data_IF_237949109821
#
_entry.id   IF_237949109821
#
_cell.length_a   1.000
_cell.length_b   1.000
_cell.length_c   1.000
_cell.angle_alpha   90.00
_cell.angle_beta   90.00
_cell.angle_gamma   90.00
#
_symmetry.space_group_name_H-M   'P 1'
#
loop_
_entity.id
_entity.type
_entity.pdbx_description
1 polymer ?
#
# COMPACT_ATOMS: atom_id res chain seq x y z
N UNK A 1 17.55 6.44 -2.40
CA UNK A 1 17.02 6.76 -4.00
C UNK A 1 16.97 8.85 -3.11
N UNK A 2 17.59 9.10 -4.29
CA UNK A 2 17.68 10.48 -4.04
C UNK A 2 16.51 11.80 -3.78
N UNK A 3 16.02 11.43 -4.79
CA UNK A 3 14.85 12.12 -5.09
C UNK A 3 13.42 12.22 -4.43
N UNK A 4 13.70 10.83 -3.41
CA UNK A 4 12.41 10.76 -2.90
C UNK A 4 12.48 10.78 -1.66
N UNK A 5 10.97 11.34 -0.96
CA UNK A 5 11.25 11.84 0.50
C UNK A 5 12.03 10.75 1.35
N UNK A 6 11.49 9.34 0.99
CA UNK A 6 12.62 8.60 2.22
C UNK A 6 13.80 7.96 1.20
N UNK A 7 15.18 8.47 1.80
CA UNK A 7 16.18 8.15 0.74
C UNK A 7 16.25 6.53 1.09
N UNK A 8 16.27 5.96 1.98
CA UNK A 8 16.57 4.72 1.88
C UNK A 8 15.43 3.68 1.90
N UNK A 9 15.55 2.46 1.53
CA UNK A 9 14.39 1.62 1.43
C UNK A 9 14.26 0.52 0.35
N UNK A 10 12.91 -0.57 0.23
CA UNK A 10 12.97 -1.39 -0.77
C UNK A 10 11.93 -0.43 -1.77
N UNK A 11 12.34 -1.36 -3.00
CA UNK A 11 11.75 -0.92 -4.57
C UNK A 11 11.08 -1.62 -4.87
N UNK A 12 9.58 -1.54 -5.01
CA UNK A 12 8.56 -2.41 -5.77
C UNK A 12 8.31 -1.85 -6.75
N UNK A 13 8.24 -2.41 -8.11
CA UNK A 13 7.58 -2.31 -9.16
C UNK A 13 5.49 -2.62 -9.18
N UNK A 14 5.07 -1.93 -9.50
CA UNK A 14 3.71 -2.16 -9.30
C UNK A 14 2.73 -1.95 -10.37
N UNK A 15 1.79 -2.69 -10.80
CA UNK A 15 0.81 -2.46 -11.65
C UNK A 15 -0.83 -2.28 -10.98
N UNK A 16 -1.06 -0.65 -10.84
CA UNK A 16 -2.44 -0.03 -10.57
C UNK A 16 -3.43 0.20 -11.33
N UNK A 17 -4.19 0.24 -11.22
CA UNK A 17 -5.63 0.84 -12.05
C UNK A 17 -5.32 2.15 -11.34
N UNK A 18 -6.56 3.02 -12.46
CA UNK A 18 -6.98 4.39 -11.69
C UNK A 18 -7.26 4.41 -10.38
N UNK A 19 -7.88 3.89 -10.05
CA UNK A 19 -8.94 3.41 -8.58
C UNK A 19 -7.56 3.57 -7.54
N UNK A 20 -6.44 2.89 -8.13
CA UNK A 20 -5.50 3.27 -6.88
C UNK A 20 -5.19 1.62 -6.90
N UNK A 21 -6.59 0.72 -6.95
CA UNK A 21 -6.16 -0.02 -7.27
C UNK A 21 -5.09 -1.58 -7.07
N UNK A 22 -4.25 -2.14 -6.52
CA UNK A 22 -3.05 -2.97 -7.07
C UNK A 22 -3.18 -4.09 -7.15
N UNK A 23 -2.99 -4.60 -8.69
CA UNK A 23 -2.86 -5.73 -8.93
C UNK A 23 -1.81 -6.88 -8.98
N UNK A 24 -0.75 -6.17 -9.55
CA UNK A 24 0.94 -6.63 -8.85
C UNK A 24 1.66 -6.24 -8.44
N UNK A 25 2.03 -6.86 -8.02
CA UNK A 25 3.64 -5.99 -6.93
C UNK A 25 5.20 -7.34 -7.19
N UNK A 26 5.87 -6.07 -7.91
CA UNK A 26 7.23 -6.99 -8.01
C UNK A 26 8.19 -6.66 -7.19
N UNK A 27 9.09 -7.22 -6.17
CA UNK A 27 9.76 -6.58 -5.39
C UNK A 27 11.19 -6.33 -6.46
N UNK A 28 12.03 -5.08 -6.58
CA UNK A 28 13.13 -4.92 -7.14
C UNK A 28 14.48 -5.59 -6.08
N UNK A 29 15.18 -6.22 -6.47
CA UNK A 29 16.41 -7.31 -6.01
C UNK A 29 17.51 -6.45 -6.06
N UNK A 30 18.26 -5.17 -6.79
CA UNK A 30 19.22 -4.88 -6.57
C UNK A 30 20.18 -4.90 -7.93
N UNK A 31 20.16 -6.31 -8.42
CA UNK A 31 20.79 -6.51 -9.36
C UNK A 31 20.12 -7.25 -10.48
N UNK A 32 19.93 -7.14 -11.98
CA UNK A 32 19.01 -7.66 -12.50
C UNK A 32 19.57 -9.16 -12.65
N UNK A 33 18.70 -9.81 -11.72
CA UNK A 33 18.19 -11.42 -12.31
C UNK A 33 17.87 -11.62 -13.35
N UNK A 34 18.87 -12.40 -14.44
CA UNK A 34 18.17 -12.79 -15.13
C UNK A 34 16.40 -13.17 -15.01
N UNK A 35 15.74 -12.17 -15.84
CA UNK A 35 14.49 -12.82 -16.00
C UNK A 35 14.20 -13.75 -16.99
N UNK A 36 14.93 -14.58 -17.17
CA UNK A 36 15.16 -15.64 -17.96
C UNK A 36 14.40 -17.01 -18.30
N UNK A 37 14.12 -17.52 -17.35
CA UNK A 37 13.39 -18.73 -16.90
C UNK A 37 12.38 -18.99 -16.76
N UNK A 38 11.20 -17.80 -16.73
CA UNK A 38 9.64 -18.01 -16.97
C UNK A 38 9.16 -17.35 -18.13
N UNK A 39 9.98 -16.51 -18.86
CA UNK A 39 9.17 -16.43 -19.84
C UNK A 39 10.16 -16.81 -21.16
N UNK A 40 9.34 -18.04 -21.88
CA UNK A 40 9.47 -18.95 -22.84
C UNK A 40 9.88 -18.24 -24.06
N UNK A 41 10.80 -16.99 -24.00
CA UNK A 41 11.28 -16.34 -25.47
C UNK A 41 12.74 -16.04 -25.41
N UNK A 42 13.25 -16.32 -26.48
CA UNK A 42 14.50 -16.79 -26.47
C UNK A 42 15.71 -15.59 -25.60
N UNK A 43 16.52 -15.97 -25.04
CA UNK A 43 17.34 -15.01 -24.23
C UNK A 43 18.30 -13.49 -24.91
N UNK A 44 18.12 -13.64 -26.47
CA UNK A 44 18.51 -12.93 -27.18
C UNK A 44 17.78 -11.42 -28.12
N UNK A 45 16.53 -11.96 -27.77
CA UNK A 45 15.50 -10.87 -28.14
C UNK A 45 15.09 -10.34 -27.17
N UNK A 46 14.97 -10.50 -25.53
CA UNK A 46 15.00 -10.35 -24.06
C UNK A 46 15.96 -8.82 -23.85
N UNK A 47 17.10 -9.04 -24.19
CA UNK A 47 18.28 -8.61 -23.99
C UNK A 47 17.94 -6.88 -24.19
N UNK A 48 17.18 -7.14 -25.56
CA UNK A 48 16.90 -5.32 -26.17
C UNK A 48 16.21 -4.56 -25.25
N UNK A 49 15.30 -4.60 -24.89
CA UNK A 49 14.38 -4.16 -23.63
C UNK A 49 14.82 -4.03 -22.54
N UNK A 50 16.10 -4.06 -22.30
CA UNK A 50 16.99 -3.79 -20.90
C UNK A 50 16.15 -4.59 -19.69
N UNK A 51 16.92 -4.22 -18.79
CA UNK A 51 15.86 -4.83 -17.07
C UNK A 51 14.74 -4.17 -17.00
N UNK A 52 14.23 -2.75 -17.23
CA UNK A 52 13.36 -1.84 -16.55
C UNK A 52 11.78 -2.33 -17.89
N UNK A 53 12.66 -2.55 -18.93
CA UNK A 53 11.46 -3.02 -20.13
C UNK A 53 11.15 -4.24 -20.05
N UNK A 54 11.91 -5.65 -19.43
CA UNK A 54 11.57 -6.81 -18.73
C UNK A 54 10.75 -6.76 -17.35
N UNK A 55 10.38 -6.00 -16.65
CA UNK A 55 9.73 -5.62 -15.64
C UNK A 55 8.41 -5.15 -15.99
N UNK A 56 8.14 -4.56 -17.38
CA UNK A 56 6.56 -3.89 -17.70
C UNK A 56 6.44 -5.40 -18.35
N UNK A 57 7.34 -6.23 -19.11
CA UNK A 57 6.36 -7.41 -19.68
C UNK A 57 6.21 -8.46 -19.07
N UNK A 58 6.73 -8.67 -17.78
CA UNK A 58 6.17 -9.64 -16.81
C UNK A 58 4.95 -8.78 -15.98
N UNK A 59 4.85 -7.72 -15.88
CA UNK A 59 3.92 -7.06 -14.84
C UNK A 59 2.33 -7.26 -15.70
N UNK A 60 2.82 -7.16 -17.35
CA UNK A 60 1.52 -6.88 -17.91
C UNK A 60 1.23 -8.42 -18.65
N UNK A 61 1.81 -9.65 -18.61
CA UNK A 61 1.64 -10.50 -18.99
C UNK A 61 0.39 -11.44 -18.88
N UNK A 62 -0.39 -11.00 -18.13
CA UNK A 62 -1.84 -11.73 -17.69
C UNK A 62 -2.67 -10.18 -17.99
N UNK A 63 -2.39 -9.36 -18.32
CA UNK A 63 -3.20 -8.23 -18.55
C UNK A 63 -4.06 -8.13 -20.41
N UNK A 64 -5.72 -8.17 -20.09
CA UNK A 64 -6.11 -8.38 -20.96
C UNK A 64 -5.86 -7.15 -21.89
N UNK A 65 -5.84 -7.46 -23.53
CA UNK A 65 -5.16 -6.26 -24.88
C UNK A 65 -6.55 -5.31 -24.65
N UNK A 66 -7.63 -5.89 -23.96
CA UNK A 66 -8.38 -4.51 -24.15
C UNK A 66 -7.93 -3.54 -22.75
N UNK A 67 -7.05 -3.15 -22.28
CA UNK A 67 -7.12 -2.38 -21.30
C UNK A 67 -5.89 -1.41 -21.97
N UNK A 68 -6.15 -0.01 -22.03
CA UNK A 68 -4.37 1.20 -22.00
C UNK A 68 -3.85 1.22 -20.57
N UNK A 69 -2.55 1.01 -21.33
CA UNK A 69 -0.94 0.90 -20.31
C UNK A 69 -0.67 2.22 -20.70
N UNK A 70 -0.45 2.69 -19.48
CA UNK A 70 0.14 4.01 -19.12
C UNK A 70 1.93 3.29 -18.34
N UNK A 71 2.73 4.06 -18.97
CA UNK A 71 4.09 3.98 -18.09
C UNK A 71 5.10 5.45 -18.28
N UNK A 72 5.66 5.08 -17.13
CA UNK A 72 6.76 6.05 -16.56
C UNK A 72 8.12 5.60 -17.76
N UNK A 73 8.66 7.03 -17.64
CA UNK A 73 9.81 7.36 -18.84
C UNK A 73 10.86 6.16 -18.21
N UNK A 74 11.25 5.49 -16.74
CA UNK A 74 12.08 4.81 -16.29
C UNK A 74 12.20 3.77 -17.08
N UNK A 75 10.71 3.16 -17.24
CA UNK A 75 10.68 1.59 -17.92
C UNK A 75 10.55 2.33 -19.34
N UNK A 76 10.10 3.29 -20.03
CA UNK A 76 10.01 3.21 -21.86
C UNK A 76 11.12 3.10 -22.58
N UNK A 77 10.97 2.59 -23.38
CA UNK A 77 11.72 2.56 -24.78
C UNK A 77 10.96 2.43 -26.05
N UNK A 78 11.47 2.88 -26.99
CA UNK A 78 10.85 2.66 -28.64
C UNK A 78 10.79 1.24 -29.19
N UNK A 79 11.76 0.24 -28.67
CA UNK A 79 11.59 -1.07 -28.81
C UNK A 79 10.80 -1.68 -27.65
N UNK A 80 10.69 -1.09 -26.73
CA UNK A 80 9.14 -2.27 -25.47
C UNK A 80 7.86 -1.70 -26.39
N UNK A 81 7.79 -0.41 -27.04
CA UNK A 81 6.45 0.32 -27.40
C UNK A 81 6.10 -0.69 -28.56
N UNK A 82 7.34 -1.02 -29.57
CA UNK A 82 6.72 -1.75 -30.69
C UNK A 82 6.59 -3.00 -30.24
N UNK A 83 6.82 -3.50 -29.54
CA UNK A 83 6.95 -5.29 -29.02
C UNK A 83 5.05 -5.19 -28.43
N UNK A 84 4.73 -4.00 -27.61
CA UNK A 84 3.50 -3.81 -27.01
C UNK A 84 2.41 -3.85 -27.91
N UNK A 85 2.82 -3.07 -28.79
CA UNK A 85 2.33 -3.02 -30.12
C UNK A 85 2.09 -4.17 -30.68
N UNK A 86 2.58 -4.60 -31.09
CA UNK A 86 2.55 -6.13 -31.91
C UNK A 86 1.91 -7.33 -30.73
N UNK A 87 1.82 -6.94 -29.87
CA UNK A 87 1.04 -7.45 -28.68
C UNK A 87 -0.56 -7.19 -28.92
N UNK A 88 -0.46 -6.38 -29.68
CA UNK A 88 -2.01 -5.92 -29.40
C UNK A 88 -2.30 -4.61 -28.20
N UNK A 89 -1.62 -4.66 -27.58
CA UNK A 89 -1.65 -3.67 -26.02
C UNK A 89 -1.46 -2.18 -26.65
N UNK A 90 -2.79 -1.14 -25.98
CA UNK A 90 -2.91 0.17 -26.35
C UNK A 90 -1.91 0.49 -25.09
N UNK A 91 -0.73 1.70 -25.66
CA UNK A 91 0.01 1.99 -24.38
C UNK A 91 0.47 3.31 -24.83
N UNK A 92 0.65 4.21 -23.68
CA UNK A 92 1.46 5.61 -24.02
C UNK A 92 2.29 5.48 -22.43
N UNK A 93 3.14 6.57 -22.98
CA UNK A 93 4.38 6.38 -22.35
C UNK A 93 5.30 8.07 -22.08
N UNK A 94 5.90 8.05 -20.93
CA UNK A 94 6.78 9.69 -21.55
C UNK A 94 8.12 8.72 -21.68
N UNK A 95 8.86 9.36 -22.68
CA UNK A 95 10.64 9.05 -23.28
C UNK A 95 11.40 10.07 -22.73
N UNK A 96 12.34 9.07 -22.67
CA UNK A 96 13.86 10.36 -22.27
C UNK A 96 14.31 10.43 -23.65
N UNK A 97 14.61 11.81 -23.41
CA UNK A 97 15.26 12.36 -25.13
C UNK A 97 16.16 11.30 -25.55
N UNK A 98 17.63 10.40 -24.71
CA UNK A 98 18.03 9.93 -25.07
C UNK A 98 17.96 8.75 -25.25
N UNK A 99 16.49 8.63 -25.32
CA UNK A 99 15.83 6.99 -25.70
C UNK A 99 14.85 6.87 -26.80
N UNK A 100 14.85 8.01 -27.78
CA UNK A 100 14.39 8.00 -28.90
C UNK A 100 15.33 7.47 -29.99
N UNK A 101 15.07 6.52 -30.72
CA UNK A 101 16.20 6.01 -31.85
C UNK A 101 15.21 6.83 -33.01
N UNK A 102 15.91 7.69 -33.66
CA UNK A 102 15.36 8.28 -34.84
C UNK A 102 14.32 9.22 -34.85
N UNK A 103 13.79 9.71 -33.39
CA UNK A 103 12.88 10.72 -34.04
C UNK A 103 13.30 12.41 -34.31
N UNK A 104 12.63 12.61 -34.90
CA UNK A 104 12.88 13.88 -35.57
C UNK A 104 12.22 15.10 -34.88
N UNK A 105 12.00 15.09 -33.99
CA UNK A 105 11.72 16.09 -32.49
C UNK A 105 12.84 17.48 -32.19
N UNK A 106 12.48 18.42 -32.64
CA UNK A 106 13.46 19.29 -32.13
C UNK A 106 14.03 19.06 -30.79
N UNK A 107 15.33 19.93 -30.74
CA UNK A 107 15.95 19.19 -29.29
C UNK A 107 15.63 20.18 -27.74
N UNK A 108 15.58 19.63 -26.32
CA UNK A 108 15.44 20.77 -25.60
C UNK A 108 15.33 22.27 -25.30
N UNK A 109 16.91 22.31 -25.96
CA UNK A 109 16.91 24.23 -26.12
C UNK A 109 16.51 24.75 -27.61
N UNK A 110 16.06 23.91 -28.59
CA UNK A 110 15.42 24.54 -29.43
C UNK A 110 14.11 24.63 -28.84
N UNK A 111 13.20 23.56 -28.32
CA UNK A 111 11.89 23.83 -27.38
C UNK A 111 12.11 25.46 -26.07
N UNK A 112 13.12 25.01 -25.62
CA UNK A 112 13.07 26.18 -24.65
C UNK A 112 13.26 27.80 -25.25
N UNK A 113 12.86 28.00 -26.90
CA UNK A 113 13.34 28.96 -27.40
C UNK A 113 11.33 29.01 -27.61
N UNK A 114 11.26 28.29 -27.87
CA UNK A 114 9.66 28.46 -27.94
C UNK A 114 8.55 28.59 -26.84
N UNK A 115 7.22 29.34 -27.49
CA UNK A 115 6.07 29.24 -26.15
C UNK A 115 5.57 27.78 -25.69
N UNK A 116 5.15 28.36 -24.51
CA UNK A 116 4.16 27.22 -23.66
C UNK A 116 3.00 26.74 -24.49
N UNK A 117 3.49 25.56 -24.53
CA UNK A 117 2.22 24.87 -25.54
C UNK A 117 2.43 24.54 -26.62
N UNK A 118 3.54 25.07 -27.04
CA UNK A 118 3.76 24.74 -28.60
C UNK A 118 4.39 22.55 -28.36
N UNK A 119 3.74 22.27 -29.50
CA UNK A 119 4.26 20.86 -29.84
C UNK A 119 4.94 20.52 -31.12
N UNK A 120 5.48 19.70 -31.00
CA UNK A 120 5.87 18.82 -32.71
C UNK A 120 5.42 17.41 -32.40
N UNK A 121 5.23 16.27 -33.43
CA UNK A 121 5.27 15.43 -33.76
C UNK A 121 5.72 14.35 -34.76
N UNK A 122 5.90 13.30 -34.39
CA UNK A 122 6.33 12.57 -35.28
C UNK A 122 6.13 11.10 -35.67
N UNK A 123 5.44 10.48 -36.78
CA UNK A 123 4.75 9.41 -36.60
C UNK A 123 5.70 8.28 -37.53
N UNK A 124 6.13 7.27 -36.61
CA UNK A 124 6.64 5.95 -37.01
C UNK A 124 6.22 5.64 -38.39
N UNK A 125 7.69 5.15 -38.97
CA UNK A 125 7.13 4.86 -40.26
C UNK A 125 5.92 4.16 -41.11
N UNK A 126 5.64 3.30 -40.22
CA UNK A 126 5.18 1.75 -40.18
C UNK A 126 3.50 2.54 -39.78
N UNK A 127 3.44 3.54 -39.24
CA UNK A 127 2.15 4.53 -39.37
C UNK A 127 1.34 4.27 -37.78
N UNK A 128 2.37 3.25 -36.84
CA UNK A 128 1.62 2.35 -35.63
C UNK A 128 1.60 3.13 -34.57
N UNK A 129 2.82 3.98 -34.53
CA UNK A 129 3.19 4.94 -33.20
C UNK A 129 3.56 6.50 -33.64
N UNK A 130 2.68 7.17 -32.72
CA UNK A 130 2.97 9.10 -32.76
C UNK A 130 4.02 9.22 -31.65
N UNK A 131 5.02 9.65 -31.58
CA UNK A 131 6.18 10.65 -30.70
C UNK A 131 5.55 12.58 -30.73
N UNK A 132 4.93 12.50 -29.51
CA UNK A 132 4.75 13.90 -29.33
C UNK A 132 5.56 14.40 -28.22
N UNK A 133 6.43 15.93 -28.81
CA UNK A 133 7.07 16.41 -28.10
C UNK A 133 6.08 17.67 -27.28
N UNK A 134 5.98 17.93 -26.24
CA UNK A 134 5.13 19.17 -25.81
C UNK A 134 5.73 20.52 -25.35
N UNK A 135 5.81 21.63 -24.83
CA UNK A 135 6.31 22.52 -24.27
C UNK A 135 5.38 22.97 -23.18
N UNK A 136 5.75 22.51 -21.88
CA UNK A 136 5.28 22.71 -20.97
C UNK A 136 5.95 23.83 -20.08
N UNK A 137 6.71 23.77 -19.28
CA UNK A 137 8.10 24.41 -18.21
C UNK A 137 9.01 23.97 -18.99
N UNK A 138 9.60 22.44 -19.50
CA UNK A 138 10.06 21.81 -20.07
C UNK A 138 9.51 21.03 -21.26
N UNK A 139 10.92 20.51 -21.89
CA UNK A 139 10.34 19.38 -23.23
C UNK A 139 9.49 18.31 -22.75
N UNK A 140 8.48 17.85 -22.95
CA UNK A 140 8.07 16.59 -22.06
C UNK A 140 7.90 15.38 -23.86
N UNK A 141 8.36 14.50 -23.58
CA UNK A 141 8.75 13.43 -25.13
C UNK A 141 7.21 12.57 -24.63
N UNK A 142 6.01 11.94 -25.12
CA UNK A 142 5.39 11.05 -25.24
C UNK A 142 5.39 10.10 -26.30
N UNK A 143 4.96 8.97 -26.32
CA UNK A 143 4.66 7.97 -26.85
C UNK A 143 3.43 7.01 -27.24
N UNK A 144 2.71 7.33 -28.11
CA UNK A 144 1.52 6.32 -28.36
C UNK A 144 1.35 5.49 -29.47
N UNK A 145 0.45 4.39 -28.88
CA UNK A 145 0.13 3.84 -30.49
C UNK A 145 -1.38 4.27 -30.64
N UNK A 146 -2.68 4.77 -29.43
CA UNK A 146 -3.57 4.14 -30.01
C UNK A 146 -4.15 6.14 -29.29
N UNK A 147 -3.37 7.06 -28.98
CA UNK A 147 -3.66 8.15 -28.52
C UNK A 147 -2.84 9.59 -29.38
N UNK A 148 -3.57 10.56 -29.93
CA UNK A 148 -3.36 11.08 -31.02
C UNK A 148 -3.09 12.81 -30.26
N UNK A 149 -2.84 13.45 -31.38
CA UNK A 149 -2.98 14.80 -31.26
C UNK A 149 -4.54 15.50 -30.66
N UNK A 150 -5.33 15.33 -31.58
CA UNK A 150 -6.78 15.83 -31.48
C UNK A 150 -7.74 14.73 -30.93
N UNK A 151 -8.42 15.29 -29.89
CA UNK A 151 -9.12 16.57 -29.86
C UNK A 151 -8.25 17.38 -29.20
N UNK A 152 -7.28 18.67 -29.41
CA UNK A 152 -7.11 19.70 -28.36
C UNK A 152 -7.93 20.08 -27.54
N UNK A 153 -7.16 19.68 -26.27
CA UNK A 153 -7.43 20.06 -24.73
C UNK A 153 -7.06 21.45 -24.15
N UNK A 154 -7.50 22.61 -23.53
CA UNK A 154 -7.42 23.64 -22.55
C UNK A 154 -6.73 23.43 -21.36
N UNK A 155 -5.89 22.94 -20.87
CA UNK A 155 -5.21 22.53 -19.71
C UNK A 155 -5.13 23.94 -18.55
N UNK A 156 -5.53 23.71 -17.87
CA UNK A 156 -4.96 24.65 -16.65
C UNK A 156 -4.04 24.45 -15.90
N UNK A 157 -2.62 25.39 -16.21
CA UNK A 157 -1.46 25.45 -15.49
C UNK A 157 -1.14 26.66 -14.69
N UNK A 158 -0.44 26.59 -13.65
CA UNK A 158 0.02 27.45 -13.19
C UNK A 158 1.08 27.96 -13.86
N UNK A 159 1.24 29.47 -13.87
CA UNK A 159 2.41 30.41 -14.46
C UNK A 159 2.89 30.61 -13.72
N UNK A 160 4.69 31.10 -13.18
CA UNK A 160 5.02 31.33 -12.14
C UNK A 160 5.55 32.70 -12.49
N UNK A 161 5.15 33.46 -13.51
CA UNK A 161 5.88 34.91 -14.22
C UNK A 161 4.37 35.13 -13.41
N UNK A 162 2.87 35.35 -14.03
CA UNK A 162 1.91 35.80 -14.28
C UNK A 162 1.10 35.36 -13.03
N UNK A 163 1.82 34.55 -12.20
CA UNK A 163 1.16 33.90 -10.53
C UNK A 163 -0.32 33.63 -10.61
N UNK A 164 -0.33 33.12 -12.13
CA UNK A 164 -2.01 32.74 -12.08
C UNK A 164 -1.97 31.45 -12.91
N UNK A 165 -3.34 30.80 -13.47
CA UNK A 165 -3.56 30.11 -13.95
C UNK A 165 -3.77 30.15 -15.39
N UNK A 166 -3.16 29.68 -16.55
CA UNK A 166 -3.52 29.87 -17.64
C UNK A 166 -3.85 28.73 -18.48
N UNK A 167 -4.83 28.81 -19.27
CA UNK A 167 -5.38 27.71 -20.36
C UNK A 167 -4.09 27.65 -21.02
N UNK A 168 -3.45 26.33 -21.41
CA UNK A 168 -2.39 25.99 -22.70
C UNK A 168 -3.08 25.18 -23.63
N UNK A 169 -2.93 24.90 -24.65
CA UNK A 169 -3.74 24.43 -25.16
C UNK A 169 -2.83 23.19 -25.22
N UNK A 170 -3.13 21.05 -25.23
CA UNK A 170 -2.40 20.21 -25.34
C UNK A 170 -3.07 19.19 -25.60
N UNK A 171 -2.06 18.74 -26.93
CA UNK A 171 -2.57 17.50 -27.24
C UNK A 171 -3.42 16.55 -26.46
N UNK A 172 -4.23 15.96 -27.09
CA UNK A 172 -5.34 14.70 -26.58
C UNK A 172 -4.40 13.41 -25.57
N UNK A 173 -2.89 13.44 -26.74
CA UNK A 173 -2.05 12.12 -25.87
C UNK A 173 -1.54 12.97 -24.56
N UNK A 174 -1.13 13.80 -24.13
CA UNK A 174 -0.85 14.69 -22.70
C UNK A 174 -2.10 15.08 -21.69
N UNK A 175 -3.15 14.93 -22.41
CA UNK A 175 -4.50 14.75 -21.51
C UNK A 175 -5.06 13.48 -21.12
N UNK A 176 -4.47 12.48 -21.89
CA UNK A 176 -5.00 10.82 -21.43
C UNK A 176 -3.64 10.53 -20.15
N UNK A 177 -2.16 10.77 -20.33
CA UNK A 177 -1.38 10.68 -19.70
C UNK A 177 -1.62 11.14 -18.21
N UNK A 178 -1.82 12.32 -18.35
CA UNK A 178 -2.18 13.16 -17.41
C UNK A 178 -3.21 12.42 -16.55
N UNK A 179 -4.56 12.22 -16.97
CA UNK A 179 -5.63 11.81 -16.50
C UNK A 179 -4.95 10.33 -15.42
N UNK A 180 -4.03 9.23 -16.55
CA UNK A 180 -4.53 7.89 -16.40
C UNK A 180 -3.03 7.43 -15.48
N UNK A 181 -1.85 8.26 -15.32
CA UNK A 181 -0.71 7.79 -15.03
C UNK A 181 -0.83 7.97 -13.35
N UNK A 182 -1.86 8.42 -12.59
CA UNK A 182 -1.83 9.05 -11.22
C UNK A 182 -2.10 7.41 -10.33
N UNK A 183 -2.55 6.27 -10.88
CA UNK A 183 -2.97 4.95 -9.73
C UNK A 183 -2.15 4.68 -8.60
N UNK A 184 -0.83 4.44 -9.28
CA UNK A 184 0.35 4.03 -8.34
C UNK A 184 0.83 5.05 -7.54
N UNK A 185 0.86 6.52 -8.09
CA UNK A 185 0.63 8.08 -6.89
C UNK A 185 -0.45 7.93 -6.21
N UNK A 186 -1.55 7.54 -6.31
CA UNK A 186 -2.81 7.70 -5.70
C UNK A 186 -2.59 6.61 -4.13
N UNK A 187 -2.58 5.20 -4.96
CA UNK A 187 -2.12 4.17 -3.85
C UNK A 187 -1.18 4.54 -3.12
N UNK A 188 -0.21 5.06 -3.28
CA UNK A 188 1.34 6.03 -1.97
C UNK A 188 0.64 6.66 -0.75
N UNK A 189 -0.19 7.66 -1.68
CA UNK A 189 -1.08 8.85 -0.97
C UNK A 189 -2.03 7.83 -0.02
N UNK A 190 -2.65 7.30 -0.39
CA UNK A 190 -4.08 6.48 0.85
C UNK A 190 -2.81 5.74 1.99
N UNK A 191 -2.18 5.11 1.40
CA UNK A 191 -0.72 4.69 2.35
C UNK A 191 0.01 5.37 3.33
N UNK A 192 0.21 6.90 2.82
CA UNK A 192 0.93 7.56 3.64
C UNK A 192 -0.43 8.60 4.44
N UNK A 193 -2.09 8.64 4.17
CA UNK A 193 -2.68 9.12 5.07
C UNK A 193 -3.09 8.27 6.20
N UNK A 194 -2.83 7.42 6.01
CA UNK A 194 -3.22 6.10 7.46
C UNK A 194 -2.10 5.36 7.49
N UNK A 195 -0.92 5.68 7.57
CA UNK A 195 -0.26 4.56 7.72
C UNK A 195 -0.04 3.33 9.05
N UNK A 196 0.62 1.98 8.85
CA UNK A 196 0.44 0.97 10.02
C UNK A 196 1.44 1.89 10.92
N UNK A 197 1.98 2.00 12.06
CA UNK A 197 2.72 2.20 12.84
C UNK A 197 3.38 1.39 13.49
N UNK A 198 3.68 0.68 12.49
CA UNK A 198 5.29 -0.37 12.80
C UNK A 198 6.79 -0.26 12.46
N UNK A 199 7.70 0.18 13.83
CA UNK A 199 8.95 -0.20 13.53
C UNK A 199 9.78 -1.54 14.35
N UNK A 200 10.30 -2.23 12.84
CA UNK A 200 11.31 -3.23 12.67
C UNK A 200 12.69 -3.12 12.71
N UNK A 201 13.38 -3.52 13.30
CA UNK A 201 14.86 -3.47 12.70
C UNK A 201 15.16 -4.78 11.55
N UNK A 202 14.42 -5.62 11.50
CA UNK A 202 14.25 -6.91 10.60
C UNK A 202 13.65 -5.90 8.69
N UNK A 203 14.43 -6.34 8.29
CA UNK A 203 14.13 -5.65 6.84
C UNK A 203 12.94 -6.16 6.31
N UNK A 204 12.68 -7.99 6.21
CA UNK A 204 11.44 -8.45 5.63
C UNK A 204 9.89 -7.93 6.53
N UNK A 205 10.17 -7.53 7.70
CA UNK A 205 8.77 -7.35 7.75
C UNK A 205 8.58 -5.84 7.23
N UNK A 206 9.19 -5.10 7.06
CA UNK A 206 8.67 -3.57 6.27
C UNK A 206 7.88 -3.89 5.26
N UNK A 207 8.24 -4.89 4.31
CA UNK A 207 7.86 -5.67 3.33
C UNK A 207 6.52 -6.35 3.40
N UNK A 208 6.30 -6.99 4.45
CA UNK A 208 4.80 -7.74 4.68
C UNK A 208 3.88 -6.22 5.58
N UNK A 209 4.26 -5.41 6.31
CA UNK A 209 3.82 -4.54 6.47
C UNK A 209 2.85 -3.42 5.32
N UNK A 210 4.00 -3.14 4.09
CA UNK A 210 3.41 -2.67 2.81
C UNK A 210 2.64 -3.36 1.79
N UNK A 211 2.66 -4.39 2.32
CA UNK A 211 1.78 -5.66 1.72
C UNK A 211 0.47 -5.56 2.42
N UNK A 212 0.35 -5.82 3.67
CA UNK A 212 -0.47 -5.62 4.20
C UNK A 212 -1.69 -4.54 4.14
N UNK A 213 -1.24 -2.78 4.19
CA UNK A 213 -1.52 -1.86 4.03
C UNK A 213 -2.12 -1.75 2.79
N UNK A 214 -1.38 -2.78 0.89
CA UNK A 214 -2.07 -2.93 0.09
C UNK A 214 -3.19 -3.64 0.08
N UNK A 215 -2.81 -4.66 1.19
CA UNK A 215 -4.43 -5.35 1.21
C UNK A 215 -5.50 -4.62 1.82
N UNK A 216 -5.58 -4.37 2.47
CA UNK A 216 -6.46 -3.42 3.58
C UNK A 216 -7.35 -2.52 2.48
N UNK A 217 -6.29 -1.82 1.20
CA UNK A 217 -6.61 -0.48 0.60
C UNK A 217 -7.22 -0.91 -0.25
N UNK A 218 -6.98 -2.25 -1.65
CA UNK A 218 -7.60 -3.07 -2.19
C UNK A 218 -9.03 -3.61 -1.75
N UNK A 219 -8.86 -4.53 -0.31
CA UNK A 219 -10.23 -4.47 0.30
C UNK A 219 -11.60 -3.30 0.37
N UNK A 220 -11.01 -2.25 0.49
CA UNK A 220 -11.69 -1.09 0.90
C UNK A 220 -12.13 -0.48 -0.50
N UNK A 221 -11.23 -0.55 -1.61
CA UNK A 221 -11.88 -0.29 -2.70
C UNK A 221 -12.97 -1.35 -3.48
N UNK A 222 -12.59 -2.58 -2.96
CA UNK A 222 -13.70 -3.45 -3.57
C UNK A 222 -15.00 -3.18 -2.81
N UNK A 223 -14.85 -3.07 -1.13
CA UNK A 223 -16.00 -2.46 -0.62
C UNK A 223 -16.80 -1.70 -0.99
N UNK A 224 -16.35 -0.54 -1.29
CA UNK A 224 -17.00 0.52 -1.69
C UNK A 224 -17.45 0.89 -3.16
N UNK A 225 -16.50 -0.26 -4.21
CA UNK A 225 -17.16 -0.44 -5.81
C UNK A 225 -18.36 -1.33 -5.40
N UNK A 226 -18.46 -2.14 -4.73
CA UNK A 226 -19.75 -3.28 -4.57
C UNK A 226 -20.94 -2.32 -3.73
N UNK A 227 -20.73 -1.52 -2.67
CA UNK A 227 -22.04 -0.74 -2.38
C UNK A 227 -22.14 0.13 -3.09
N UNK A 228 -21.71 0.85 -4.09
CA UNK A 228 -22.23 1.78 -5.09
C UNK A 228 -22.95 1.02 -6.59
N UNK A 229 -22.67 0.00 -6.29
CA UNK A 229 -23.00 -0.93 -7.69
C UNK A 229 -24.47 -1.63 -7.61
N UNK A 230 -25.17 -1.25 -5.68
CA UNK A 230 -26.12 -2.36 -5.81
C UNK A 230 -27.28 -1.65 -5.16
N UNK A 231 -27.50 -0.57 -5.38
CA UNK A 231 -28.92 0.45 -4.64
C UNK A 231 -28.53 2.32 -5.32
N UNK A 232 -29.25 1.80 -6.59
CA UNK A 232 -29.21 3.53 -6.93
C UNK A 232 -30.92 3.73 -6.45
N UNK A 233 -31.80 3.52 -5.58
CA UNK A 233 -32.95 3.78 -5.11
C UNK A 233 -32.63 4.04 -3.51
N UNK A 234 -31.41 4.14 -2.36
CA UNK A 234 -30.86 4.49 -1.55
C UNK A 234 -29.95 5.39 -1.36
N UNK A 235 -29.22 6.27 -2.64
CA UNK A 235 -27.91 7.13 -2.71
C UNK A 235 -28.55 9.11 -1.80
N UNK A 236 -28.72 8.77 -0.88
CA UNK A 236 -28.99 9.71 0.09
C UNK A 236 -28.19 9.91 1.45
N UNK A 237 -27.98 9.25 2.21
CA UNK A 237 -27.32 9.67 3.60
C UNK A 237 -25.97 8.74 3.94
N UNK A 238 -25.59 7.85 3.55
CA UNK A 238 -23.84 7.12 4.14
C UNK A 238 -23.12 7.36 3.12
N UNK A 239 -22.17 8.64 3.31
CA UNK A 239 -21.00 9.22 2.49
C UNK A 239 -20.23 8.08 2.18
N UNK A 240 -19.23 7.73 1.18
CA UNK A 240 -18.72 7.07 1.03
C UNK A 240 -17.84 6.98 2.47
N UNK A 241 -17.61 4.84 2.53
CA UNK A 241 -16.87 4.70 3.96
C UNK A 241 -15.74 4.81 3.79
N UNK A 242 -15.16 6.09 4.94
CA UNK A 242 -13.90 6.72 4.62
C UNK A 242 -12.75 5.38 5.23
N UNK A 243 -11.51 5.42 4.25
CA UNK A 243 -10.14 3.94 4.70
C UNK A 243 -10.00 4.23 6.03
N UNK A 244 -10.00 5.53 7.12
CA UNK A 244 -9.74 5.31 8.54
C UNK A 244 -10.85 4.48 9.19
N UNK A 245 -12.56 5.01 8.69
CA UNK A 245 -13.72 3.68 9.27
C UNK A 245 -12.97 2.27 8.90
N UNK A 246 -12.33 2.35 8.07
CA UNK A 246 -12.57 0.77 7.53
C UNK A 246 -11.44 0.54 8.36
N UNK A 247 -10.37 0.58 8.05
CA UNK A 247 -8.74 0.54 8.69
C UNK A 247 -9.49 0.35 10.49
N UNK A 248 -10.72 1.29 11.42
CA UNK A 248 -10.76 0.90 12.46
C UNK A 248 -11.61 -0.27 12.97
N UNK A 249 -12.37 -0.45 11.74
CA UNK A 249 -13.48 -1.89 11.93
C UNK A 249 -12.45 -3.42 11.82
N UNK A 250 -11.82 -3.12 10.75
CA UNK A 250 -10.80 -4.52 11.05
C UNK A 250 -10.08 -4.56 12.20
N UNK A 251 -9.54 -3.56 12.61
CA UNK A 251 -8.86 -3.16 14.05
C UNK A 251 -9.74 -3.87 15.27
N UNK A 252 -10.96 -3.64 15.70
CA UNK A 252 -11.86 -3.85 16.35
C UNK A 252 -12.46 -5.40 15.65
N UNK A 253 -13.00 -5.90 14.48
CA UNK A 253 -13.33 -7.21 14.00
C UNK A 253 -11.35 -7.97 14.47
N UNK A 254 -10.73 -7.95 14.59
CA UNK A 254 -9.64 -8.65 14.53
C UNK A 254 -9.34 -9.04 16.62
N UNK A 255 -9.64 -7.47 17.26
CA UNK A 255 -9.79 -7.46 19.01
C UNK A 255 -10.79 -8.27 19.61
N UNK A 256 -11.92 -8.18 18.58
CA UNK A 256 -12.93 -9.06 19.36
C UNK A 256 -13.31 -10.57 19.05
N UNK A 257 -12.41 -11.34 17.79
CA UNK A 257 -12.36 -12.40 17.97
C UNK A 257 -11.33 -13.45 18.09
N UNK A 258 -10.96 -13.76 19.74
CA UNK A 258 -9.92 -14.35 20.24
C UNK A 258 -9.43 -15.54 19.62
N UNK A 259 -10.67 -16.19 18.59
CA UNK A 259 -9.55 -17.88 18.36
C UNK A 259 -9.00 -17.56 17.05
N UNK A 260 -8.47 -16.15 16.28
CA UNK A 260 -7.08 -16.16 15.27
C UNK A 260 -6.33 -15.78 16.30
N UNK A 261 -6.50 -15.65 17.26
CA UNK A 261 -4.62 -15.43 18.13
C UNK A 261 -4.47 -16.94 18.73
N UNK A 262 -4.90 -17.90 18.90
CA UNK A 262 -4.52 -19.02 19.40
C UNK A 262 -3.66 -20.17 17.97
N UNK A 263 -4.02 -19.75 16.98
CA UNK A 263 -3.03 -20.72 16.02
C UNK A 263 -1.96 -20.61 16.16
N UNK A 264 -1.25 -19.80 16.78
CA UNK A 264 -0.25 -19.05 16.72
C UNK A 264 1.06 -20.29 18.27
N UNK A 265 0.51 -21.17 18.78
CA UNK A 265 0.77 -21.85 19.81
C UNK A 265 0.64 -22.93 20.00
N UNK A 266 0.44 -23.46 19.05
CA UNK A 266 0.81 -25.63 18.81
C UNK A 266 0.98 -25.51 17.38
N UNK A 267 1.72 -26.30 16.65
CA UNK A 267 2.97 -27.53 17.64
C UNK A 267 3.66 -27.65 16.94
N UNK A 268 5.44 -27.48 17.38
CA UNK A 268 6.30 -28.25 17.05
C UNK A 268 7.19 -28.11 18.17
N UNK A 269 7.09 -29.61 18.61
CA UNK A 269 8.09 -29.98 19.93
C UNK A 269 9.01 -30.31 18.90
N UNK A 270 10.13 -30.13 18.64
CA UNK A 270 11.33 -30.47 18.20
C UNK A 270 12.56 -29.66 19.28
N UNK A 271 13.24 -30.18 20.29
CA UNK A 271 14.27 -30.04 20.31
C UNK A 271 15.14 -28.96 20.39
N UNK A 272 15.79 -28.51 21.56
CA UNK A 272 16.46 -27.61 21.95
C UNK A 272 17.67 -27.71 21.76
N UNK A 273 18.19 -27.51 20.38
CA UNK A 273 19.61 -26.97 20.23
C UNK A 273 19.94 -25.33 20.81
N UNK A 274 20.47 -25.29 22.09
CA UNK A 274 20.69 -23.82 22.22
C UNK A 274 22.19 -23.57 21.69
N UNK A 275 22.17 -22.89 20.48
CA UNK A 275 23.27 -21.61 20.24
C UNK A 275 23.39 -20.50 21.11
N UNK A 276 24.34 -20.70 21.80
CA UNK A 276 24.53 -19.25 23.05
C UNK A 276 25.15 -18.29 22.01
N UNK A 277 24.45 -16.93 22.04
CA UNK A 277 24.96 -15.91 21.68
C UNK A 277 25.03 -15.08 22.77
N UNK A 278 26.62 -14.63 23.07
CA UNK A 278 27.31 -14.09 24.27
C UNK A 278 26.79 -12.48 24.05
N UNK A 279 25.68 -12.32 25.12
CA UNK A 279 24.98 -10.94 25.19
C UNK A 279 25.32 -10.85 27.13
N UNK A 280 25.99 -11.00 27.59
CA UNK A 280 26.38 -10.37 29.08
C UNK A 280 26.82 -9.12 29.33
N UNK A 281 26.10 -8.42 29.32
CA UNK A 281 25.96 -7.12 29.86
C UNK A 281 24.98 -5.61 29.55
N UNK A 282 24.02 -6.22 29.82
CA UNK A 282 23.06 -5.15 30.11
C UNK A 282 22.43 -5.73 31.72
N UNK A 283 22.29 -4.15 32.44
CA UNK A 283 22.42 -4.49 33.84
C UNK A 283 20.38 -4.43 33.77
N UNK A 284 19.83 -5.45 34.46
CA UNK A 284 17.59 -5.41 34.50
C UNK A 284 17.24 -4.30 34.74
N UNK A 285 16.71 -3.53 33.35
CA UNK A 285 16.04 -2.39 33.65
C UNK A 285 14.16 -2.65 34.29
N UNK A 286 14.35 -1.91 34.97
CA UNK A 286 12.80 -2.34 36.03
C UNK A 286 11.99 -2.33 35.47
N UNK A 287 10.87 -3.26 35.80
CA UNK A 287 9.87 -3.71 34.73
C UNK A 287 9.11 -2.42 35.24
N UNK A 288 8.37 -1.64 35.10
CA UNK A 288 7.26 -0.52 34.87
C UNK A 288 6.20 -1.46 35.68
N UNK A 289 5.75 -1.29 37.18
CA UNK A 289 4.42 -1.74 37.38
C UNK A 289 3.50 -1.21 36.47
N UNK A 290 2.57 -2.21 35.95
CA UNK A 290 1.28 -1.83 35.90
C UNK A 290 0.32 -1.34 36.17
N UNK A 291 0.05 -0.57 35.73
CA UNK A 291 -1.35 0.45 36.14
C UNK A 291 -2.49 -0.56 36.45
N UNK A 292 -3.09 -0.29 37.23
CA UNK A 292 -4.35 -0.78 37.45
C UNK A 292 -5.29 -1.30 35.99
N UNK A 293 -5.62 -2.63 36.14
CA UNK A 293 -6.37 -3.29 34.82
C UNK A 293 -7.34 -2.61 35.63
N UNK A 294 -8.09 -1.40 34.19
CA UNK A 294 -9.66 -0.97 33.78
C UNK A 294 -10.27 -1.94 33.15
N UNK A 295 -10.82 -2.99 33.81
CA UNK A 295 -12.02 -3.73 33.62
C UNK A 295 -12.25 -3.02 32.76
N UNK A 296 -12.96 -3.37 31.60
CA UNK A 296 -14.64 -2.59 30.86
C UNK A 296 -16.40 -2.56 31.78
N UNK A 297 -16.98 -2.20 31.88
CA UNK A 297 -17.94 -2.48 32.88
C UNK A 297 -19.08 -3.69 31.73
N UNK A 298 -18.50 -3.48 30.70
CA UNK A 298 -19.34 -4.47 29.26
C UNK A 298 -18.30 -6.01 29.57
N UNK A 299 -17.53 -5.82 30.02
CA UNK A 299 -16.54 -7.37 30.02
C UNK A 299 -16.96 -7.65 31.78
N UNK A 300 -17.22 -6.76 32.60
CA UNK A 300 -17.16 -6.88 34.31
C UNK A 300 -18.59 -7.36 34.26
N UNK A 301 -19.78 -6.98 33.66
CA UNK A 301 -21.36 -7.03 34.08
C UNK A 301 -21.81 -8.31 32.93
N UNK A 302 -21.26 -8.81 32.30
CA UNK A 302 -21.74 -9.54 30.90
C UNK A 302 -21.99 -10.89 31.28
N UNK A 303 -21.87 -11.08 32.52
CA UNK A 303 -22.66 -12.35 33.84
C UNK A 303 -22.01 -13.70 32.81
N UNK A 304 -20.98 -13.75 32.00
CA UNK A 304 -20.72 -15.04 31.26
C UNK A 304 -19.46 -14.88 31.26
N UNK A 305 -18.45 -16.72 31.55
CA UNK A 305 -17.43 -16.31 31.72
C UNK A 305 -16.53 -16.33 32.51
N UNK A 306 -16.96 -15.98 33.96
CA UNK A 306 -16.31 -15.48 35.08
C UNK A 306 -15.95 -16.37 35.54
N UNK A 307 -14.91 -17.43 35.18
CA UNK A 307 -14.40 -18.87 36.63
C UNK A 307 -13.90 -18.14 37.88
N UNK A 308 -13.38 -18.75 38.69
CA UNK A 308 -12.69 -18.70 39.58
C UNK A 308 -11.40 -19.13 39.79
N UNK A 309 -10.32 -19.03 39.72
CA UNK A 309 -9.16 -19.69 39.35
C UNK A 309 -7.82 -19.40 41.12
N UNK A 310 -7.80 -20.43 41.23
CA UNK A 310 -7.06 -20.35 43.05
C UNK A 310 -5.07 -20.42 42.34
N UNK A 311 -4.91 -19.46 43.09
CA UNK A 311 -3.36 -18.96 42.81
C UNK A 311 -2.65 -19.05 43.73
N UNK A 312 -1.82 -20.11 44.04
CA UNK A 312 -0.46 -20.12 44.58
C UNK A 312 0.74 -19.47 44.10
N UNK A 313 0.44 -18.15 44.69
CA UNK A 313 1.72 -16.99 44.50
C UNK A 313 1.96 -17.19 45.92
N UNK A 314 3.32 -16.64 45.84
CA UNK A 314 4.07 -17.10 47.48
C UNK A 314 3.66 -15.41 48.29
N UNK A 315 3.25 -14.24 47.47
CA UNK A 315 2.91 -13.23 47.84
C UNK A 315 1.07 -13.20 47.47
N UNK A 316 0.54 -13.36 48.55
CA UNK A 316 -1.12 -13.32 48.65
C UNK A 316 -0.99 -11.50 48.54
N UNK A 317 -2.27 -11.04 47.19
CA UNK A 317 -2.97 -10.21 46.75
C UNK A 317 -4.15 -10.34 47.73
N UNK A 318 -4.30 -8.83 47.57
CA UNK A 318 -5.59 -8.12 48.48
C UNK A 318 -6.62 -8.05 47.50
N UNK A 319 -7.41 -8.56 47.99
CA UNK A 319 -8.96 -8.00 47.27
C UNK A 319 -9.36 -6.76 46.71
N UNK A 320 -9.72 -6.71 45.64
CA UNK A 320 -9.93 -5.77 44.60
C UNK A 320 -11.81 -4.94 44.97
N UNK A 321 -12.41 -5.42 44.98
CA UNK A 321 -13.51 -5.13 45.72
C UNK A 321 -13.75 -4.25 46.16
N UNK A 322 -14.21 -2.84 46.42
CA UNK A 322 -15.03 -1.65 47.49
C UNK A 322 -14.74 -2.34 48.85
N UNK A 323 -13.97 -1.88 49.52
CA UNK A 323 -14.39 -2.05 51.04
C UNK A 323 -13.84 -3.35 51.45
N UNK A 324 -12.93 -3.81 50.44
CA UNK A 324 -12.30 -5.22 51.26
C UNK A 324 -10.67 -5.56 51.12
N UNK A 325 -10.01 -5.67 52.04
CA UNK A 325 -9.10 -5.73 52.55
C UNK A 325 -8.51 -7.10 52.53
N UNK A 326 -8.89 -8.30 52.45
CA UNK A 326 -8.87 -9.44 52.88
C UNK A 326 -7.30 -10.17 51.80
N UNK A 327 -6.47 -10.73 52.25
CA UNK A 327 -5.90 -11.50 51.35
C UNK A 327 -6.39 -12.62 50.65
N UNK A 328 -6.25 -12.30 49.47
CA UNK A 328 -7.08 -14.14 48.94
C UNK A 328 -6.01 -14.86 47.71
N UNK A 329 -6.12 -15.79 47.47
CA UNK A 329 -5.69 -16.79 46.56
C UNK A 329 -7.03 -17.29 45.26
N UNK A 330 -8.17 -15.98 45.25
CA UNK A 330 -8.92 -16.32 44.03
C UNK A 330 -8.46 -15.47 43.08
N UNK A 331 -8.81 -15.44 41.59
CA UNK A 331 -8.55 -14.66 40.46
C UNK A 331 -9.50 -14.79 39.47
N UNK A 332 -10.61 -14.10 38.86
CA UNK A 332 -11.44 -14.21 37.82
C UNK A 332 -10.77 -14.84 36.47
N UNK A 333 -10.94 -15.56 35.78
CA UNK A 333 -9.89 -15.79 34.62
C UNK A 333 -10.24 -15.03 33.45
N UNK A 334 -11.07 -14.14 33.78
CA UNK A 334 -11.60 -12.98 32.53
C UNK A 334 -11.36 -11.83 32.95
N UNK A 335 -11.58 -11.50 33.72
CA UNK A 335 -11.18 -10.11 34.26
C UNK A 335 -9.59 -9.94 35.18
N UNK A 336 -9.15 -11.02 35.54
CA UNK A 336 -7.64 -10.69 35.94
C UNK A 336 -7.40 -10.34 37.26
N UNK A 337 -8.75 -10.19 37.57
CA UNK A 337 -9.00 -9.51 39.17
C UNK A 337 -8.75 -10.29 40.47
N UNK A 338 -8.51 -10.18 41.72
CA UNK A 338 -7.98 -10.77 42.80
C UNK A 338 -9.52 -10.21 43.37
N UNK A 339 -10.14 -11.93 44.42
CA UNK A 339 -11.18 -11.38 44.83
C UNK A 339 -11.82 -12.23 45.65
N UNK A 340 -12.36 -11.69 47.24
CA UNK A 340 -12.72 -13.44 48.28
C UNK A 340 -13.80 -13.90 47.53
N UNK A 341 -13.68 -15.38 47.70
CA UNK A 341 -14.40 -16.20 47.53
C UNK A 341 -14.48 -17.45 48.67
N UNK A 342 -14.90 -17.24 49.84
CA UNK A 342 -15.02 -18.07 50.91
C UNK A 342 -16.41 -17.90 51.20
N UNK A 343 -16.71 -18.97 52.60
CA UNK A 343 -17.80 -18.89 53.59
C UNK A 343 -18.00 -17.59 54.08
N UNK A 344 -17.57 -16.42 54.22
CA UNK A 344 -17.59 -15.43 55.25
C UNK A 344 -17.80 -14.19 54.57
N UNK A 345 -17.51 -14.43 52.85
CA UNK A 345 -16.89 -12.99 51.94
C UNK A 345 -17.31 -13.25 50.75
N UNK A 346 -18.20 -12.89 49.77
CA UNK A 346 -17.97 -13.24 48.01
C UNK A 346 -18.24 -12.36 47.28
N UNK A 347 -16.66 -11.40 47.62
CA UNK A 347 -16.61 -10.32 46.71
C UNK A 347 -16.80 -10.13 45.29
N UNK A 348 -16.39 -12.22 44.99
CA UNK A 348 -16.39 -12.81 43.20
C UNK A 348 -17.93 -12.32 42.69
N UNK A 349 -18.77 -12.94 43.52
CA UNK A 349 -20.42 -12.59 42.72
C UNK A 349 -20.40 -10.83 42.91
N UNK A 350 -20.08 -10.09 44.33
CA UNK A 350 -20.50 -8.64 44.10
C UNK A 350 -20.26 -7.97 42.60
N UNK A 351 -18.56 -8.16 42.46
CA UNK A 351 -18.13 -7.46 41.80
C UNK A 351 -18.20 -7.49 40.42
N UNK A 352 -19.71 -8.39 40.14
CA UNK A 352 -19.89 -8.99 38.51
C UNK A 352 -21.42 -8.57 38.44
N UNK A 353 -22.03 -8.51 39.59
CA UNK A 353 -23.33 -8.48 39.56
C UNK A 353 -23.83 -6.71 40.64
N UNK A 354 -22.94 -6.11 40.82
CA UNK A 354 -23.50 -4.75 41.44
C UNK A 354 -23.11 -3.94 40.99
N UNK A 355 -23.54 -2.83 40.07
CA UNK A 355 -22.84 -1.38 39.12
C UNK A 355 -22.62 -0.78 40.42
#
# INVERSE_FOLDING_TARGET
>A
MPKKPTKRGFKVWTWCGVSAFVYEMILHHGSPKSISNELALPDRSLKQFGSSGLVVLDLVKDVPVVFAIFIDNYFASTKLIKKLTQLGYRITCTLRSNRTEKCLISTEQEFSKKQRGYYEYFISKDKTCIVVGWKDSKRVLLDSNHAGIEPKTKLKRWDKEKRCRVDIVAPQIINNYNKFMGGVNNMDMLIAFHPIPFKSKRWYSRIIWRILDVMIINSWIIRNSRLCGHNSYSSASHGKFRLFHFKSEIAKFLLTKPNLQIFSTTTVSSSIDVYQSDEENEPPTKTLREARSSVTDVTQYDNSNHWPLFISAPNNTRCKNDNCSGKIYWQCSKCNVHLCLNSSKNCFNEYHTHK
#
